data_IF_997313647381
#
_entry.id   IF_997313647381
#
_cell.length_a   1.000
_cell.length_b   1.000
_cell.length_c   1.000
_cell.angle_alpha   90.00
_cell.angle_beta   90.00
_cell.angle_gamma   90.00
#
_symmetry.space_group_name_H-M   'P 1'
#
loop_
_entity.id
_entity.type
_entity.pdbx_description
1 polymer ?
#
# COMPACT_ATOMS: atom_id res chain seq x y z
N UNK A 1 -19.99 32.62 13.58
CA UNK A 1 -19.15 31.79 14.14
C UNK A 1 -19.83 30.33 12.99
N UNK A 2 -20.85 30.30 12.34
CA UNK A 2 -20.94 29.52 11.64
C UNK A 2 -19.61 28.69 10.50
N UNK A 3 -19.09 30.01 9.91
CA UNK A 3 -18.72 29.89 8.46
C UNK A 3 -17.01 29.47 8.91
N UNK A 4 -16.48 29.44 10.43
CA UNK A 4 -15.23 28.70 10.83
C UNK A 4 -15.70 27.33 11.20
N UNK A 5 -16.60 26.81 11.73
CA UNK A 5 -17.35 25.43 11.67
C UNK A 5 -17.26 24.68 10.58
N UNK A 6 -17.81 25.50 9.33
CA UNK A 6 -18.05 25.14 8.22
C UNK A 6 -16.45 24.83 7.42
N UNK A 7 -15.73 25.64 7.39
CA UNK A 7 -14.72 25.61 7.20
C UNK A 7 -13.65 24.87 7.35
N UNK A 8 -13.93 24.19 9.30
CA UNK A 8 -12.73 23.22 9.16
C UNK A 8 -13.40 21.92 9.40
N UNK A 9 -14.78 21.80 9.13
CA UNK A 9 -15.26 20.20 8.46
C UNK A 9 -14.95 20.49 6.99
N UNK A 10 -15.07 21.09 6.13
CA UNK A 10 -14.54 21.03 5.04
C UNK A 10 -12.83 20.81 4.90
N UNK A 11 -12.10 21.18 6.03
CA UNK A 11 -10.73 21.03 5.92
C UNK A 11 -10.29 19.64 6.31
N UNK A 12 -10.97 19.15 7.12
CA UNK A 12 -11.09 17.84 8.21
C UNK A 12 -11.80 16.42 6.93
N UNK A 13 -12.94 16.99 5.70
CA UNK A 13 -13.32 16.20 4.74
C UNK A 13 -12.25 15.98 3.57
N UNK A 14 -11.59 16.54 3.20
CA UNK A 14 -9.90 16.80 2.42
C UNK A 14 -8.81 16.21 3.05
N UNK A 15 -8.73 16.07 4.30
CA UNK A 15 -7.13 15.36 4.91
C UNK A 15 -7.99 13.75 4.88
N UNK A 16 -9.04 13.32 5.08
CA UNK A 16 -9.43 12.21 5.10
C UNK A 16 -9.78 11.45 3.74
N UNK A 17 -9.92 12.36 3.06
CA UNK A 17 -10.32 11.78 1.14
C UNK A 17 -8.39 11.72 0.92
N UNK A 18 -8.19 12.43 1.66
CA UNK A 18 -6.50 12.35 0.54
C UNK A 18 -5.35 10.90 1.74
N UNK A 19 -5.62 10.97 2.81
CA UNK A 19 -5.43 9.50 3.70
C UNK A 19 -6.06 8.81 2.42
N UNK A 20 -7.36 8.57 2.68
CA UNK A 20 -8.03 7.40 2.23
C UNK A 20 -7.33 6.82 0.82
N UNK A 21 -7.41 8.12 -0.03
CA UNK A 21 -6.17 7.77 -1.50
C UNK A 21 -4.95 6.84 -0.80
N UNK A 22 -4.27 7.85 -0.20
CA UNK A 22 -2.68 7.50 -0.18
C UNK A 22 -2.74 5.56 0.47
N UNK A 23 -3.90 5.36 1.13
CA UNK A 23 -4.14 4.00 1.46
C UNK A 23 -4.31 2.86 0.37
N UNK A 24 -5.11 3.60 -0.48
CA UNK A 24 -5.67 2.87 -1.38
C UNK A 24 -4.62 2.82 -2.42
N UNK A 25 -3.77 3.43 -2.84
CA UNK A 25 -2.31 2.98 -3.20
C UNK A 25 -1.56 2.54 -2.94
N UNK A 26 -1.14 2.69 -1.40
CA UNK A 26 -0.06 1.76 -0.66
C UNK A 26 -1.22 -0.25 -0.72
N UNK A 27 -2.39 0.07 -0.67
CA UNK A 27 -3.19 -1.45 -1.13
C UNK A 27 -2.78 -2.30 -2.34
N UNK A 28 -2.82 -1.23 -3.19
CA UNK A 28 -2.53 -1.78 -4.94
C UNK A 28 -1.20 -2.08 -5.06
N UNK A 29 -0.15 -1.24 -4.66
CA UNK A 29 0.90 -1.65 -4.08
C UNK A 29 1.55 -2.45 -3.40
N UNK A 30 1.06 -2.93 -2.44
CA UNK A 30 1.49 -4.17 -1.39
C UNK A 30 1.59 -5.39 -2.37
N UNK A 31 2.43 -5.83 -2.23
CA UNK A 31 3.07 -7.12 -2.78
C UNK A 31 2.05 -8.28 -2.21
N UNK A 32 1.13 -8.85 -3.46
CA UNK A 32 0.56 -10.04 -2.94
C UNK A 32 0.78 -10.84 -2.16
N UNK A 33 0.53 -11.67 -0.95
CA UNK A 33 1.34 -13.00 -0.49
C UNK A 33 0.78 -14.11 -1.08
N UNK A 34 2.56 -14.23 -1.87
CA UNK A 34 2.23 -15.70 -2.99
C UNK A 34 2.32 -16.53 -1.53
N UNK A 35 1.72 -17.99 -1.58
CA UNK A 35 2.01 -18.80 -1.17
C UNK A 35 3.13 -19.37 -1.57
N UNK A 36 4.27 -19.73 -0.73
CA UNK A 36 5.55 -20.14 -1.31
C UNK A 36 5.77 -22.11 -1.97
N UNK A 37 4.12 -22.57 -2.05
CA UNK A 37 3.75 -23.77 -2.06
C UNK A 37 3.62 -23.40 -3.50
N UNK A 38 3.20 -21.96 -4.50
CA UNK A 38 2.93 -22.23 -5.20
C UNK A 38 4.57 -21.72 -6.50
N UNK A 39 5.05 -21.01 -5.73
CA UNK A 39 6.61 -20.08 -6.41
C UNK A 39 7.33 -22.14 -6.75
N UNK A 40 7.35 -22.05 -7.71
CA UNK A 40 8.12 -23.19 -8.73
C UNK A 40 9.55 -22.84 -8.26
N UNK A 41 10.75 -23.79 -8.99
CA UNK A 41 12.08 -23.30 -8.66
C UNK A 41 12.72 -22.51 -9.71
N UNK A 42 11.94 -21.75 -10.25
CA UNK A 42 11.92 -20.60 -11.30
C UNK A 42 12.21 -19.29 -10.81
N UNK A 43 11.61 -19.06 -9.41
CA UNK A 43 11.64 -17.69 -8.69
C UNK A 43 12.69 -17.85 -7.62
N UNK A 44 13.63 -16.66 -8.16
CA UNK A 44 14.76 -16.30 -7.27
C UNK A 44 14.15 -15.08 -6.45
N UNK A 45 13.91 -15.64 -4.83
CA UNK A 45 13.51 -14.81 -3.98
C UNK A 45 14.47 -14.05 -3.23
N UNK A 46 14.90 -12.30 -3.27
CA UNK A 46 15.87 -11.97 -2.67
C UNK A 46 15.24 -11.43 -1.77
N UNK A 47 15.72 -11.29 -0.33
CA UNK A 47 15.18 -11.15 0.92
C UNK A 47 16.03 -9.44 1.17
N UNK A 48 15.11 -8.72 0.75
CA UNK A 48 15.70 -7.35 0.49
C UNK A 48 15.37 -6.45 2.07
N UNK A 49 16.31 -6.67 2.66
CA UNK A 49 16.35 -5.84 4.28
C UNK A 49 15.36 -6.22 4.78
N UNK A 50 15.00 -7.48 6.03
CA UNK A 50 14.97 -8.43 6.53
C UNK A 50 13.26 -8.56 6.78
N UNK A 51 12.42 -7.24 5.79
CA UNK A 51 11.02 -7.28 5.98
C UNK A 51 10.45 -7.78 5.06
N UNK A 52 11.09 -7.75 4.02
CA UNK A 52 10.25 -7.96 2.53
C UNK A 52 10.81 -8.96 1.78
N UNK A 53 10.27 -10.15 1.42
CA UNK A 53 10.65 -11.15 0.47
C UNK A 53 10.41 -10.62 -0.62
N UNK A 54 11.43 -9.93 -1.40
CA UNK A 54 11.04 -9.95 -3.01
C UNK A 54 11.11 -10.95 -4.35
N UNK A 55 10.36 -11.87 -5.01
CA UNK A 55 10.80 -12.59 -5.74
C UNK A 55 10.44 -12.32 -7.40
N UNK A 56 11.21 -12.43 -7.95
CA UNK A 56 11.52 -12.20 -9.69
C UNK A 56 11.78 -13.56 -10.19
N UNK A 57 10.96 -13.96 -11.33
CA UNK A 57 11.02 -14.69 -11.94
C UNK A 57 12.54 -14.88 -12.54
N UNK A 58 13.22 -15.66 -12.00
CA UNK A 58 14.35 -15.55 -13.06
C UNK A 58 14.54 -15.85 -14.79
N UNK A 59 15.03 -14.41 -15.30
CA UNK A 59 14.96 -14.60 -17.07
C UNK A 59 16.05 -15.15 -17.52
#
# INVERSE_FOLDING_TARGET
MVNSVWTRKVRMLVVINLLAIVAVLLAIAAPHPISSAALGSEWQCSKAAFVLTTCRQAL
#
